data_IF_683624599251
#
_entry.id   IF_683624599251
#
_cell.length_a   1.000
_cell.length_b   1.000
_cell.length_c   1.000
_cell.angle_alpha   90.00
_cell.angle_beta   90.00
_cell.angle_gamma   90.00
#
_symmetry.space_group_name_H-M   'P 1'
#
loop_
_entity.id
_entity.type
_entity.pdbx_description
1 polymer ?
#
# COMPACT_ATOMS: atom_id res chain seq x y z
N UNK A 1 -57.89 -20.35 -10.17
CA UNK A 1 -58.61 -20.13 -12.00
C UNK A 1 -57.60 -19.93 -13.18
N UNK A 2 -57.33 -20.67 -14.07
CA UNK A 2 -56.86 -20.20 -15.12
C UNK A 2 -55.66 -19.72 -15.32
N UNK A 3 -54.71 -20.86 -15.97
CA UNK A 3 -54.01 -20.82 -17.11
C UNK A 3 -52.99 -20.12 -18.03
N UNK A 4 -52.27 -20.29 -18.06
CA UNK A 4 -51.78 -21.35 -19.10
C UNK A 4 -50.99 -19.96 -20.70
N UNK A 5 -50.03 -20.06 -21.17
CA UNK A 5 -49.39 -20.32 -22.42
C UNK A 5 -48.28 -19.53 -22.42
N UNK A 6 -47.37 -20.73 -22.46
CA UNK A 6 -46.10 -21.06 -23.65
C UNK A 6 -46.57 -20.49 -25.21
N UNK A 7 -45.05 -20.18 -25.61
CA UNK A 7 -44.61 -20.60 -27.06
C UNK A 7 -43.10 -20.35 -27.04
N UNK A 8 -42.70 -21.23 -27.41
CA UNK A 8 -41.19 -21.80 -27.77
C UNK A 8 -40.97 -20.97 -29.55
N UNK A 9 -39.98 -20.48 -29.41
CA UNK A 9 -39.63 -19.98 -30.86
C UNK A 9 -38.09 -20.12 -30.94
N UNK A 10 -37.96 -21.77 -31.72
CA UNK A 10 -36.92 -22.39 -32.12
C UNK A 10 -36.62 -21.67 -33.42
N UNK A 11 -35.51 -21.23 -34.01
CA UNK A 11 -35.02 -21.16 -34.82
C UNK A 11 -33.46 -21.41 -35.34
N UNK A 12 -33.17 -22.54 -35.81
CA UNK A 12 -31.33 -22.51 -36.01
C UNK A 12 -31.72 -22.03 -37.87
N UNK A 13 -30.30 -21.38 -37.52
CA UNK A 13 -29.80 -21.10 -38.94
C UNK A 13 -27.79 -21.49 -38.52
N UNK A 14 -27.53 -22.19 -39.36
CA UNK A 14 -26.28 -23.13 -39.82
C UNK A 14 -26.24 -22.34 -41.46
N UNK A 15 -24.76 -22.28 -41.30
CA UNK A 15 -24.11 -21.34 -42.56
C UNK A 15 -22.49 -21.57 -41.88
N UNK A 16 -22.09 -22.92 -42.86
CA UNK A 16 -20.56 -22.98 -42.84
C UNK A 16 -20.27 -21.96 -43.94
N UNK A 17 -18.84 -21.52 -43.95
CA UNK A 17 -18.05 -20.65 -45.08
C UNK A 17 -16.47 -21.41 -44.28
N UNK A 18 -15.74 -22.07 -45.06
CA UNK A 18 -14.49 -22.14 -44.98
C UNK A 18 -13.78 -21.11 -45.66
N UNK A 19 -12.35 -21.26 -44.82
CA UNK A 19 -10.90 -20.94 -45.48
C UNK A 19 -10.63 -19.32 -45.11
N UNK A 20 -9.10 -19.61 -44.35
CA UNK A 20 -7.92 -17.75 -44.21
C UNK A 20 -7.44 -18.45 -43.00
N UNK A 21 -6.53 -19.26 -43.17
CA UNK A 21 -5.35 -19.71 -42.20
C UNK A 21 -4.55 -18.29 -42.41
N UNK A 22 -3.97 -17.12 -41.53
CA UNK A 22 -3.31 -16.04 -41.57
C UNK A 22 -2.70 -16.05 -40.41
N UNK A 23 -1.77 -16.91 -40.13
CA UNK A 23 -0.53 -16.67 -39.18
C UNK A 23 0.14 -15.25 -38.53
N UNK A 24 -0.62 -14.52 -37.80
CA UNK A 24 -0.05 -13.35 -37.16
C UNK A 24 0.29 -13.37 -36.19
N UNK A 25 1.39 -13.35 -35.12
CA UNK A 25 1.41 -12.82 -33.94
C UNK A 25 1.30 -11.85 -33.19
N UNK A 26 0.22 -11.99 -32.69
CA UNK A 26 -0.03 -10.58 -31.62
C UNK A 26 1.50 -10.21 -31.31
N UNK A 27 2.26 -9.61 -31.64
CA UNK A 27 3.20 -8.85 -31.01
C UNK A 27 2.62 -7.82 -29.74
N UNK A 28 2.65 -8.34 -28.48
CA UNK A 28 1.84 -7.46 -27.51
C UNK A 28 2.09 -6.18 -27.71
N UNK A 29 2.38 -5.11 -28.43
CA UNK A 29 2.63 -3.59 -28.11
C UNK A 29 1.94 -3.06 -26.59
N UNK A 30 3.29 -3.28 -26.13
CA UNK A 30 3.55 -2.80 -24.73
C UNK A 30 3.79 -1.24 -24.96
N UNK A 31 2.77 -0.55 -25.26
CA UNK A 31 2.85 0.92 -25.10
C UNK A 31 2.54 1.55 -23.42
N UNK A 32 3.40 1.80 -23.07
CA UNK A 32 3.52 2.34 -22.13
C UNK A 32 4.39 3.61 -22.36
N UNK A 33 3.56 4.90 -22.71
CA UNK A 33 4.65 5.96 -22.43
C UNK A 33 5.27 6.50 -21.52
N UNK A 34 6.04 5.93 -21.21
CA UNK A 34 6.77 7.02 -20.41
C UNK A 34 7.57 8.31 -21.12
N UNK A 35 7.83 9.13 -20.38
CA UNK A 35 8.86 10.06 -21.16
C UNK A 35 10.29 9.56 -21.35
N UNK A 36 10.67 10.22 -22.34
CA UNK A 36 11.61 9.89 -22.80
C UNK A 36 13.31 10.26 -21.48
N UNK A 37 13.18 9.07 -20.90
CA UNK A 37 14.72 9.81 -19.80
C UNK A 37 14.41 8.42 -18.63
N UNK A 38 13.82 7.41 -18.27
CA UNK A 38 13.90 7.33 -16.73
C UNK A 38 12.78 5.78 -16.91
N UNK A 39 13.75 4.96 -16.47
CA UNK A 39 12.59 3.40 -16.59
C UNK A 39 12.00 3.55 -15.07
N UNK A 40 11.14 2.52 -14.88
CA UNK A 40 10.90 2.56 -13.65
C UNK A 40 12.49 1.93 -12.47
N UNK A 41 12.72 1.03 -13.35
CA UNK A 41 14.04 0.29 -12.36
C UNK A 41 14.67 1.40 -11.87
N UNK A 42 15.38 2.72 -12.61
CA UNK A 42 15.96 4.01 -12.55
C UNK A 42 15.12 4.61 -11.46
N UNK A 43 14.20 5.25 -11.53
CA UNK A 43 12.99 5.58 -10.75
C UNK A 43 12.69 5.27 -9.19
N UNK A 44 13.18 3.51 -8.65
CA UNK A 44 12.98 2.78 -7.83
C UNK A 44 14.27 3.08 -7.36
N UNK A 45 15.50 2.65 -7.79
CA UNK A 45 16.73 3.07 -7.44
C UNK A 45 16.82 4.19 -6.76
N UNK A 46 16.37 5.48 -7.67
CA UNK A 46 16.99 7.37 -7.11
C UNK A 46 16.17 6.70 -6.07
N UNK A 47 14.63 6.45 -5.82
CA UNK A 47 14.08 7.15 -4.31
C UNK A 47 14.74 6.22 -3.22
N UNK A 48 15.12 4.99 -3.65
CA UNK A 48 15.85 3.99 -2.48
C UNK A 48 17.00 4.85 -1.68
N UNK A 49 17.78 5.27 -3.10
CA UNK A 49 19.06 6.70 -2.73
C UNK A 49 18.52 7.24 -2.20
N UNK A 50 17.98 7.91 -2.30
CA UNK A 50 17.14 9.43 -1.37
C UNK A 50 16.46 9.36 -0.02
N UNK A 51 16.09 7.85 -0.32
CA UNK A 51 15.92 7.56 1.69
C UNK A 51 16.87 6.98 2.02
N UNK A 52 18.16 7.00 2.20
CA UNK A 52 19.34 6.35 2.73
C UNK A 52 19.98 5.30 2.12
N UNK A 53 19.12 4.57 0.92
CA UNK A 53 19.92 3.26 0.36
C UNK A 53 20.26 2.44 1.26
N UNK A 54 21.44 1.51 1.26
CA UNK A 54 21.81 0.49 1.50
C UNK A 54 21.48 0.93 3.90
N UNK A 55 21.50 1.91 4.29
CA UNK A 55 21.07 2.33 5.69
C UNK A 55 19.13 2.24 5.67
N UNK A 56 18.60 2.03 4.86
CA UNK A 56 17.46 2.08 4.68
C UNK A 56 16.94 0.45 4.42
N UNK A 57 18.17 0.06 3.80
CA UNK A 57 17.63 -1.76 4.02
C UNK A 57 18.37 -2.50 5.20
N UNK A 58 19.53 -1.69 5.83
CA UNK A 58 19.94 -2.37 7.04
C UNK A 58 19.21 -1.50 8.48
N UNK A 59 18.01 -1.16 7.94
CA UNK A 59 17.01 -1.08 9.40
C UNK A 59 16.56 -2.19 9.56
N UNK A 60 16.76 -2.52 10.84
CA UNK A 60 16.17 -3.94 12.38
C UNK A 60 15.39 -3.60 12.83
N UNK A 61 15.37 -2.57 13.25
CA UNK A 61 14.08 -1.87 13.97
C UNK A 61 13.63 -0.17 13.72
N UNK A 62 12.15 -0.05 13.67
CA UNK A 62 12.06 1.16 13.90
C UNK A 62 10.87 1.19 14.38
N UNK A 63 10.61 2.79 15.56
CA UNK A 63 9.71 3.02 16.31
C UNK A 63 9.29 4.32 15.64
N UNK A 64 8.29 4.71 15.62
CA UNK A 64 8.10 6.26 15.22
C UNK A 64 6.24 6.54 15.90
N UNK A 65 6.43 7.41 16.83
CA UNK A 65 5.20 7.37 18.10
C UNK A 65 4.68 9.23 17.50
N UNK A 66 4.05 9.31 17.92
CA UNK A 66 3.52 10.58 18.11
C UNK A 66 1.75 10.67 17.72
N UNK A 67 1.43 12.28 17.27
CA UNK A 67 -0.11 12.76 17.24
C UNK A 67 -0.42 12.07 16.04
N UNK A 68 -1.83 11.84 16.01
CA UNK A 68 -2.75 11.53 14.99
C UNK A 68 -4.09 12.32 15.19
N UNK A 69 -4.44 12.96 14.02
CA UNK A 69 -5.92 13.67 13.96
C UNK A 69 -6.88 12.47 12.80
N UNK A 70 -7.83 11.78 13.60
CA UNK A 70 -8.74 11.18 12.29
C UNK A 70 -9.72 11.51 12.04
N UNK A 71 -10.28 11.79 10.70
CA UNK A 71 -11.74 12.10 10.51
C UNK A 71 -12.17 10.96 9.91
N UNK A 72 -13.32 10.86 9.24
CA UNK A 72 -14.26 9.63 8.97
C UNK A 72 -15.35 10.49 8.11
N UNK A 73 -16.23 10.14 6.62
CA UNK A 73 -17.04 10.75 5.94
C UNK A 73 -17.95 10.76 7.10
N UNK A 74 -18.76 10.25 8.26
CA UNK A 74 -19.70 10.11 8.68
C UNK A 74 -19.14 10.62 10.21
N UNK A 75 -17.94 11.49 10.16
CA UNK A 75 -17.27 11.84 11.46
C UNK A 75 -16.61 13.06 10.88
N UNK A 76 -16.81 14.15 10.59
CA UNK A 76 -15.99 15.36 9.82
C UNK A 76 -14.86 16.20 10.92
N UNK A 77 -15.62 16.12 12.31
CA UNK A 77 -14.83 16.46 12.89
C UNK A 77 -13.00 15.63 13.70
N UNK A 78 -12.70 16.70 13.53
CA UNK A 78 -11.23 15.34 13.73
C UNK A 78 -11.31 15.15 15.27
N UNK A 79 -11.09 13.75 15.29
CA UNK A 79 -10.64 13.23 16.74
C UNK A 79 -9.19 13.17 16.89
N UNK A 80 -8.49 13.73 17.70
CA UNK A 80 -7.35 13.57 18.55
C UNK A 80 -6.52 12.30 18.54
N UNK A 81 -5.76 12.34 18.96
CA UNK A 81 -5.37 10.84 19.64
C UNK A 81 -3.25 11.17 19.40
N UNK A 82 -3.34 9.81 19.42
CA UNK A 82 -1.57 9.60 19.51
C UNK A 82 -1.61 7.86 18.69
N UNK A 83 -0.74 8.07 18.32
CA UNK A 83 -0.01 6.98 17.45
C UNK A 83 1.35 6.25 18.32
N UNK A 84 1.76 4.95 18.15
CA UNK A 84 3.14 4.16 17.75
C UNK A 84 2.78 3.07 16.62
N UNK A 85 3.93 3.52 15.80
CA UNK A 85 4.35 2.28 14.87
C UNK A 85 5.43 1.41 15.21
N UNK A 86 5.59 -0.29 15.24
CA UNK A 86 7.23 -0.16 15.79
C UNK A 86 6.78 -1.12 14.93
N UNK A 87 8.27 -1.40 14.08
CA UNK A 87 8.65 -2.52 13.34
C UNK A 87 10.11 -3.15 14.00
N UNK A 88 10.35 -4.47 13.97
CA UNK A 88 11.63 -5.20 14.05
C UNK A 88 11.27 -6.51 13.43
N UNK A 89 12.10 -6.89 12.11
CA UNK A 89 12.19 -7.39 10.82
C UNK A 89 11.08 -7.59 10.25
N UNK A 90 10.21 -8.60 10.55
CA UNK A 90 8.87 -8.76 9.59
C UNK A 90 7.99 -8.52 10.41
N UNK A 91 8.08 -8.45 12.09
CA UNK A 91 6.94 -7.94 12.80
C UNK A 91 6.76 -6.60 13.30
N UNK A 92 5.74 -6.37 13.61
CA UNK A 92 5.31 -4.71 13.31
C UNK A 92 4.15 -4.65 14.58
N UNK A 93 3.64 -3.80 15.33
CA UNK A 93 2.96 -3.17 16.46
C UNK A 93 2.40 -2.10 15.28
N UNK A 94 1.14 -1.37 15.70
CA UNK A 94 0.44 -0.56 15.10
C UNK A 94 -0.68 -0.43 16.41
N UNK A 95 -0.84 0.93 17.25
CA UNK A 95 -1.65 1.37 17.92
C UNK A 95 -2.19 2.76 17.31
N UNK A 96 -3.29 3.06 17.32
CA UNK A 96 -4.09 4.57 17.52
C UNK A 96 -4.83 4.22 18.91
N UNK A 97 -4.42 5.74 19.58
CA UNK A 97 -5.45 5.78 20.98
C UNK A 97 -5.64 6.99 20.82
N UNK A 98 -7.34 6.93 20.47
CA UNK A 98 -8.33 8.03 20.14
C UNK A 98 -9.51 7.97 21.58
N UNK A 99 -10.18 8.82 21.47
CA UNK A 99 -10.61 9.05 23.02
C UNK A 99 -11.76 8.11 22.87
N UNK A 100 -11.88 7.60 21.16
CA UNK A 100 -13.65 6.71 21.17
C UNK A 100 -13.28 5.50 21.28
N UNK A 101 -12.08 4.74 20.83
CA UNK A 101 -12.03 3.14 20.92
C UNK A 101 -10.34 3.38 20.49
N UNK A 102 -9.79 2.90 21.26
CA UNK A 102 -8.28 2.27 20.88
C UNK A 102 -7.84 1.54 20.17
N UNK A 103 -7.19 1.25 19.32
CA UNK A 103 -7.10 0.23 18.15
C UNK A 103 -5.82 -0.16 18.34
N UNK A 104 -5.53 -1.50 18.11
CA UNK A 104 -3.89 -2.04 18.40
C UNK A 104 -4.06 -3.21 17.30
N UNK A 105 -2.84 -3.18 16.54
CA UNK A 105 -3.41 -4.36 15.48
C UNK A 105 -1.47 -4.77 15.76
N UNK A 106 -1.03 -5.89 15.88
CA UNK A 106 0.16 -6.71 15.89
C UNK A 106 0.50 -7.56 14.75
N UNK A 107 1.47 -8.26 14.32
CA UNK A 107 2.17 -9.39 13.65
C UNK A 107 3.06 -9.63 14.28
N UNK A 108 3.31 -10.96 14.79
CA UNK A 108 4.37 -11.51 15.73
C UNK A 108 5.09 -12.22 14.79
N UNK A 109 4.82 -12.12 13.07
CA UNK A 109 5.97 -13.19 12.13
C UNK A 109 5.07 -13.77 12.23
N UNK A 110 3.75 -14.52 12.24
CA UNK A 110 2.84 -15.82 12.02
C UNK A 110 1.59 -15.25 11.86
N UNK A 111 1.23 -14.48 12.65
CA UNK A 111 -0.64 -14.20 13.18
C UNK A 111 -0.72 -12.78 13.27
N UNK A 112 -1.88 -12.13 12.79
CA UNK A 112 -2.28 -11.09 12.67
C UNK A 112 -3.12 -10.95 13.95
N UNK A 113 -2.88 -10.20 15.04
CA UNK A 113 -4.04 -9.41 16.06
C UNK A 113 -4.68 -8.66 15.80
N UNK A 114 -5.79 -8.40 16.16
CA UNK A 114 -6.10 -6.74 16.11
C UNK A 114 -7.37 -6.55 17.19
N UNK A 115 -7.61 -5.43 17.92
CA UNK A 115 -8.56 -4.92 18.80
C UNK A 115 -9.80 -4.46 17.93
N UNK A 116 -9.64 -4.56 16.73
CA UNK A 116 -10.96 -4.38 15.70
C UNK A 116 -11.59 -5.32 16.22
N UNK A 117 -13.07 -4.81 16.10
CA UNK A 117 -13.95 -6.29 15.72
C UNK A 117 -14.45 -6.08 14.46
N UNK A 118 -15.19 -6.95 14.03
CA UNK A 118 -15.38 -7.56 13.01
C UNK A 118 -14.81 -7.97 11.70
N UNK A 119 -13.73 -8.34 12.01
CA UNK A 119 -13.01 -9.58 11.29
C UNK A 119 -12.23 -8.03 10.17
N UNK A 120 -12.13 -6.77 10.76
CA UNK A 120 -11.26 -5.76 10.39
C UNK A 120 -9.99 -5.64 10.62
N UNK A 121 -9.03 -5.89 9.47
CA UNK A 121 -7.32 -5.57 9.43
C UNK A 121 -7.68 -4.00 9.03
N UNK A 122 -6.35 -3.63 9.20
CA UNK A 122 -5.56 -2.17 8.93
C UNK A 122 -4.66 -3.09 7.79
N UNK A 123 -3.71 -2.06 6.70
CA UNK A 123 -3.37 -2.78 6.04
C UNK A 123 -1.67 -3.10 6.79
N UNK A 124 -1.24 -4.08 6.07
CA UNK A 124 -0.14 -5.00 6.73
C UNK A 124 1.35 -4.06 5.92
N UNK A 125 1.13 -3.52 6.95
CA UNK A 125 2.10 -2.69 6.96
C UNK A 125 3.78 -2.46 6.91
N UNK A 126 3.85 -4.09 7.44
CA UNK A 126 4.93 -4.88 6.79
C UNK A 126 5.27 -5.25 5.11
N UNK A 127 4.14 -5.33 4.54
CA UNK A 127 4.28 -5.89 3.40
C UNK A 127 3.68 -4.80 2.18
N UNK A 128 3.21 -3.41 3.00
CA UNK A 128 3.00 -2.78 1.84
C UNK A 128 3.40 -1.21 2.15
N UNK A 129 3.94 -0.18 1.47
CA UNK A 129 4.16 1.35 1.85
C UNK A 129 5.60 1.41 1.72
N UNK A 130 5.50 2.39 2.68
CA UNK A 130 7.52 2.84 3.01
C UNK A 130 8.51 1.47 2.97
N UNK A 131 8.14 0.55 3.75
CA UNK A 131 9.32 -0.13 4.11
C UNK A 131 8.98 -1.36 2.60
N UNK A 132 8.89 -1.83 1.99
CA UNK A 132 8.53 -1.92 0.27
C UNK A 132 9.97 -1.75 -0.15
N UNK A 133 10.43 0.10 0.21
CA UNK A 133 11.40 0.37 -0.65
C UNK A 133 12.47 0.06 -0.49
N UNK A 134 12.36 -0.63 0.86
CA UNK A 134 13.69 -1.36 0.66
C UNK A 134 14.25 -2.49 -0.12
N UNK A 135 13.37 -3.24 -0.31
CA UNK A 135 12.78 -4.42 -1.37
C UNK A 135 13.46 -4.18 -2.99
N UNK A 136 13.71 -2.95 -3.24
CA UNK A 136 14.52 -2.41 -4.86
C UNK A 136 15.67 -3.29 -5.04
N UNK A 137 15.71 -4.36 -6.28
CA UNK A 137 16.97 -5.18 -6.31
C UNK A 137 16.40 -5.95 -5.69
N UNK A 138 15.91 -6.58 -4.94
CA UNK A 138 15.69 -8.28 -4.89
C UNK A 138 14.69 -8.75 -5.76
N UNK A 139 14.93 -10.04 -6.97
CA UNK A 139 14.30 -10.31 -7.79
C UNK A 139 13.11 -10.91 -7.18
N UNK A 140 12.66 -10.96 -6.32
CA UNK A 140 11.68 -11.48 -5.43
C UNK A 140 9.94 -10.42 -5.51
N UNK A 141 10.85 -9.09 -5.90
CA UNK A 141 9.77 -7.93 -5.68
C UNK A 141 9.85 -7.31 -6.71
N UNK A 142 9.21 -7.47 -8.07
CA UNK A 142 9.66 -6.94 -9.10
C UNK A 142 9.10 -5.61 -9.15
N UNK A 143 9.93 -4.78 -10.05
CA UNK A 143 9.95 -2.88 -10.47
C UNK A 143 9.02 -3.30 -11.33
N UNK A 144 7.24 -2.41 -11.82
CA UNK A 144 7.18 -2.06 -13.02
C UNK A 144 7.18 -0.89 -13.00
N UNK A 145 6.08 -0.47 -14.62
CA UNK A 145 5.33 0.97 -14.04
C UNK A 145 4.31 1.05 -13.91
N UNK A 146 3.72 1.93 -13.34
CA UNK A 146 2.82 2.26 -12.51
C UNK A 146 1.54 2.18 -13.91
N UNK A 147 0.09 1.43 -13.42
CA UNK A 147 -1.03 1.50 -14.25
C UNK A 147 -1.09 2.69 -14.86
N UNK A 148 -1.47 2.87 -16.30
CA UNK A 148 -1.92 3.90 -17.57
C UNK A 148 -3.12 4.27 -16.54
N UNK A 149 -3.42 5.24 -15.53
CA UNK A 149 -4.67 5.71 -14.81
C UNK A 149 -4.70 7.76 -15.28
N UNK A 150 -4.91 7.71 -16.19
CA UNK A 150 -5.55 8.70 -16.69
C UNK A 150 -4.51 10.28 -16.60
N UNK A 151 -4.12 10.68 -15.25
CA UNK A 151 -2.94 11.71 -14.91
C UNK A 151 -1.50 11.02 -15.04
N UNK A 152 -0.74 11.86 -15.55
CA UNK A 152 0.59 11.14 -15.83
C UNK A 152 1.14 11.47 -14.49
N UNK A 153 1.54 10.11 -13.45
CA UNK A 153 2.57 10.46 -12.30
C UNK A 153 4.37 9.77 -12.50
N UNK A 154 4.80 10.10 -12.11
CA UNK A 154 5.88 9.99 -12.48
C UNK A 154 6.18 8.81 -10.68
N UNK A 155 6.18 7.63 -11.33
CA UNK A 155 6.53 6.63 -10.23
C UNK A 155 6.71 5.03 -10.90
N UNK A 156 6.86 4.70 -9.79
CA UNK A 156 6.79 3.21 -9.86
C UNK A 156 6.42 2.48 -9.25
N UNK A 157 6.01 0.86 -9.56
CA UNK A 157 5.33 -0.06 -8.76
C UNK A 157 6.21 -1.23 -7.99
N UNK A 158 6.04 -1.63 -7.07
CA UNK A 158 7.08 -2.66 -6.57
C UNK A 158 5.56 -4.05 -5.91
N UNK A 159 5.90 -4.76 -6.61
CA UNK A 159 5.02 -6.09 -5.63
C UNK A 159 5.52 -6.83 -5.33
N UNK A 160 4.66 -7.87 -4.32
CA UNK A 160 5.28 -8.93 -3.06
C UNK A 160 5.31 -10.05 -4.01
N UNK A 161 5.78 -11.26 -3.19
CA UNK A 161 5.88 -12.30 -3.55
C UNK A 161 4.30 -12.83 -3.33
N UNK A 162 3.68 -12.01 -2.23
CA UNK A 162 2.02 -12.59 -2.18
C UNK A 162 0.78 -12.08 -3.00
N UNK A 163 1.51 -11.18 -3.78
CA UNK A 163 1.01 -10.19 -4.61
C UNK A 163 0.62 -9.21 -3.90
N UNK A 164 0.82 -8.34 -3.38
CA UNK A 164 0.66 -6.97 -2.34
C UNK A 164 1.10 -6.23 -2.92
N UNK A 165 0.99 -4.93 -3.71
CA UNK A 165 1.90 -3.63 -4.76
C UNK A 165 1.42 -2.52 -4.04
N UNK A 166 2.08 -1.74 -3.87
CA UNK A 166 2.71 -0.15 -3.42
C UNK A 166 2.98 0.41 -4.90
N UNK A 167 2.58 1.12 -5.24
CA UNK A 167 2.82 2.06 -6.62
C UNK A 167 3.45 3.68 -5.64
N UNK A 168 4.15 4.03 -6.02
CA UNK A 168 5.35 4.91 -5.21
C UNK A 168 5.50 6.20 -6.29
N UNK A 169 4.69 6.88 -5.77
CA UNK A 169 4.82 8.74 -6.41
C UNK A 169 6.31 9.64 -6.28
N UNK A 170 7.02 10.11 -6.86
CA UNK A 170 8.50 10.35 -6.76
C UNK A 170 8.86 11.82 -7.10
N UNK A 171 9.34 12.21 -6.41
CA UNK A 171 9.40 13.73 -6.81
C UNK A 171 10.91 13.59 -8.08
N UNK A 172 10.96 14.27 -8.81
CA UNK A 172 11.74 13.45 -9.79
C UNK A 172 12.97 14.65 -9.91
N UNK A 173 13.14 15.72 -9.63
CA UNK A 173 14.13 16.33 -9.09
C UNK A 173 15.39 15.58 -7.78
N UNK A 174 14.46 15.00 -7.14
CA UNK A 174 15.60 14.97 -5.41
C UNK A 174 15.29 13.11 -5.69
N UNK A 175 13.93 12.47 -5.96
CA UNK A 175 13.95 11.17 -6.01
C UNK A 175 13.36 10.73 -4.71
N UNK A 176 12.79 11.59 -3.92
CA UNK A 176 12.17 11.73 -2.87
C UNK A 176 10.75 11.38 -3.04
N UNK A 177 10.02 10.49 -2.06
CA UNK A 177 8.40 10.17 -1.77
C UNK A 177 7.81 11.08 -1.73
N UNK A 178 6.86 11.53 -2.73
CA UNK A 178 5.81 12.44 -2.63
C UNK A 178 4.81 11.55 -1.79
N UNK A 179 4.60 10.16 -1.84
CA UNK A 179 3.42 9.50 -1.44
C UNK A 179 3.67 8.18 -2.03
N UNK A 180 2.60 6.77 -1.49
CA UNK A 180 2.78 5.85 -2.02
C UNK A 180 0.95 5.31 -1.78
N UNK A 181 0.01 4.56 -3.06
CA UNK A 181 -1.20 4.12 -2.61
C UNK A 181 -0.74 2.21 -2.68
N UNK A 182 -1.68 1.43 -1.92
CA UNK A 182 -1.46 0.02 -2.08
C UNK A 182 -2.49 -0.70 -1.65
N UNK A 183 -2.94 -1.20 -2.29
CA UNK A 183 -3.65 -2.13 -2.29
C UNK A 183 -3.44 -3.56 -1.62
N UNK A 184 -4.80 -3.88 -1.01
CA UNK A 184 -4.29 -5.64 -0.01
C UNK A 184 -6.28 -6.04 -0.42
N UNK A 185 -6.23 -7.45 -0.77
CA UNK A 185 -7.02 -8.27 -0.42
C UNK A 185 -7.32 -8.72 1.24
N UNK A 186 -8.83 -8.30 1.76
CA UNK A 186 -9.00 -8.28 3.13
C UNK A 186 -10.35 -8.95 3.07
N UNK A 187 -10.15 -10.86 3.29
CA UNK A 187 -10.90 -11.87 3.07
C UNK A 187 -12.38 -11.55 1.99
N UNK A 188 -11.70 -10.98 0.82
CA UNK A 188 -12.05 -11.06 -0.54
C UNK A 188 -12.88 -9.68 -0.95
N UNK A 189 -12.07 -8.83 -0.09
CA UNK A 189 -12.58 -7.40 -0.58
C UNK A 189 -11.30 -6.76 -0.68
N UNK A 190 -11.32 -6.28 -1.56
CA UNK A 190 -9.96 -5.49 -1.93
C UNK A 190 -10.12 -4.04 -1.05
N UNK A 191 -8.90 -3.31 -0.60
CA UNK A 191 -9.17 -2.35 0.53
C UNK A 191 -7.79 -1.62 0.06
N UNK A 192 -7.91 -0.13 -0.32
CA UNK A 192 -7.08 0.46 -0.91
C UNK A 192 -6.43 1.60 -0.22
N UNK A 193 -4.99 1.96 0.17
CA UNK A 193 -4.93 2.61 1.35
C UNK A 193 -3.96 3.92 0.63
N UNK A 194 -4.28 5.37 0.46
CA UNK A 194 -3.21 6.05 -0.08
C UNK A 194 -2.45 6.84 0.92
N UNK A 195 -1.23 7.29 0.44
CA UNK A 195 -0.54 8.04 1.46
C UNK A 195 0.32 9.15 0.51
N UNK A 196 -0.20 10.78 1.44
CA UNK A 196 0.83 11.46 0.58
C UNK A 196 1.67 12.12 1.89
N UNK A 197 2.83 12.12 1.73
CA UNK A 197 4.23 12.77 2.42
C UNK A 197 4.16 13.81 2.56
N UNK A 198 4.13 14.63 3.52
CA UNK A 198 4.38 16.15 3.44
C UNK A 198 5.59 16.64 4.11
N UNK A 199 5.86 16.05 5.18
CA UNK A 199 7.75 16.40 5.36
C UNK A 199 8.36 15.00 5.83
N UNK A 200 9.53 14.17 5.42
CA UNK A 200 10.59 14.01 6.07
C UNK A 200 11.21 14.42 6.88
N UNK A 201 12.30 13.68 8.23
CA UNK A 201 12.78 13.39 8.75
C UNK A 201 14.19 13.04 8.62
N UNK A 202 15.32 13.14 8.52
CA UNK A 202 16.55 12.48 8.39
C UNK A 202 16.98 11.80 10.18
N UNK A 203 17.59 10.00 10.13
CA UNK A 203 17.78 9.68 11.40
C UNK A 203 18.78 8.81 10.75
N UNK A 204 19.89 8.89 11.46
CA UNK A 204 20.37 7.81 11.08
C UNK A 204 21.12 7.80 9.65
N UNK A 205 21.01 8.77 8.91
CA UNK A 205 21.45 9.04 7.30
C UNK A 205 20.37 8.45 6.64
N UNK A 206 18.64 7.73 7.29
CA UNK A 206 17.84 7.36 6.37
C UNK A 206 16.44 8.20 6.35
N UNK A 207 15.96 8.71 5.53
CA UNK A 207 14.64 9.99 5.30
C UNK A 207 13.53 9.33 5.51
N UNK A 208 12.91 9.43 6.50
CA UNK A 208 11.81 8.51 7.14
C UNK A 208 10.50 9.72 7.25
N UNK A 209 9.56 9.53 6.55
CA UNK A 209 8.16 10.51 7.02
C UNK A 209 8.10 10.62 8.28
N UNK A 210 7.76 11.90 8.54
CA UNK A 210 7.52 13.08 9.84
C UNK A 210 6.14 13.09 9.44
N UNK A 211 6.00 13.74 8.97
CA UNK A 211 4.07 14.31 8.40
C UNK A 211 3.73 13.30 7.19
N UNK A 212 2.82 12.97 7.47
CA UNK A 212 1.83 12.21 6.26
C UNK A 212 0.43 11.93 6.45
N UNK A 213 -0.25 12.29 5.95
CA UNK A 213 -1.85 12.08 5.69
C UNK A 213 -1.56 10.73 4.75
N UNK A 214 -2.85 9.79 5.93
CA UNK A 214 -3.07 8.56 5.26
C UNK A 214 -4.68 8.28 5.10
N UNK A 215 -4.94 8.04 3.92
CA UNK A 215 -6.63 8.09 3.64
C UNK A 215 -6.97 6.56 3.18
N UNK A 216 -7.95 5.74 3.60
CA UNK A 216 -8.34 4.52 3.90
C UNK A 216 -10.01 3.79 3.12
N UNK A 217 -9.87 4.26 2.25
CA UNK A 217 -10.89 3.65 1.47
C UNK A 217 -11.61 2.24 1.86
N UNK A 218 -12.77 2.08 2.68
CA UNK A 218 -13.32 0.77 3.05
C UNK A 218 -14.74 0.46 3.04
N UNK A 219 -15.01 0.64 1.40
CA UNK A 219 -16.11 0.85 0.72
C UNK A 219 -17.07 1.98 0.56
N UNK A 220 -18.31 1.93 2.01
CA UNK A 220 -19.28 2.83 2.21
C UNK A 220 -18.56 3.74 3.15
N UNK A 221 -17.16 4.02 3.37
CA UNK A 221 -16.26 4.71 5.01
C UNK A 221 -15.15 5.12 3.94
N UNK A 222 -14.97 6.25 4.17
CA UNK A 222 -13.81 7.16 3.94
C UNK A 222 -12.98 7.44 5.26
N UNK A 223 -12.17 6.91 5.53
CA UNK A 223 -11.56 7.55 6.82
C UNK A 223 -10.02 8.27 6.49
N UNK A 224 -9.78 9.22 6.94
CA UNK A 224 -8.33 10.27 7.25
C UNK A 224 -7.68 10.40 8.43
N UNK A 225 -6.12 9.89 8.28
CA UNK A 225 -5.56 10.05 9.50
C UNK A 225 -4.22 10.96 9.13
N UNK A 226 -3.98 11.94 9.65
CA UNK A 226 -3.09 13.17 9.67
C UNK A 226 -2.21 12.25 10.81
N UNK A 227 -0.76 12.44 10.36
CA UNK A 227 0.10 11.80 11.32
C UNK A 227 1.13 12.55 11.19
N UNK A 228 1.38 12.99 12.64
CA UNK A 228 2.70 13.85 13.10
C UNK A 228 4.05 12.93 14.27
N UNK A 229 5.06 12.40 13.24
CA UNK A 229 5.69 11.86 14.51
C UNK A 229 6.86 12.71 14.59
N UNK A 230 6.31 12.74 16.28
CA UNK A 230 7.84 13.56 17.41
C UNK A 230 8.37 12.97 17.65
N UNK A 231 9.08 11.48 18.05
CA UNK A 231 9.83 10.88 17.92
C UNK A 231 9.89 9.41 17.09
N UNK A 232 10.98 9.64 16.18
CA UNK A 232 11.83 8.67 15.80
C UNK A 232 13.21 8.16 15.86
N UNK A 233 12.95 6.43 15.91
CA UNK A 233 14.19 5.92 16.33
C UNK A 233 14.39 4.37 15.46
N UNK A 234 15.43 4.91 15.06
CA UNK A 234 15.96 3.35 14.14
C UNK A 234 17.12 2.88 14.94
N UNK A 235 16.85 1.19 14.93
CA UNK A 235 18.19 0.28 15.38
C UNK A 235 17.89 0.21 16.56
N UNK A 236 16.58 0.41 17.17
CA UNK A 236 16.89 0.39 18.95
C UNK A 236 16.64 -0.94 19.33
N UNK A 237 16.92 -1.29 20.27
CA UNK A 237 16.44 -2.65 21.07
C UNK A 237 14.72 -2.91 21.40
N UNK A 238 14.13 -3.91 20.97
CA UNK A 238 12.53 -3.65 20.93
C UNK A 238 12.24 -5.35 21.55
N UNK A 239 11.57 -5.36 22.17
CA UNK A 239 11.34 -6.65 23.50
C UNK A 239 9.91 -7.20 22.62
N UNK A 240 10.55 -8.71 22.59
CA UNK A 240 9.88 -9.29 21.98
C UNK A 240 8.00 -9.45 22.43
N UNK A 241 8.36 -9.05 23.74
CA UNK A 241 6.88 -9.54 24.04
C UNK A 241 5.82 -8.38 23.48
N UNK A 242 6.32 -6.95 23.23
CA UNK A 242 5.08 -5.82 22.59
C UNK A 242 4.75 -5.95 21.50
N UNK A 243 4.92 -7.47 20.75
CA UNK A 243 4.69 -8.22 19.41
C UNK A 243 3.18 -9.31 20.15
N UNK A 244 2.30 -8.77 21.09
CA UNK A 244 1.46 -9.84 21.41
C UNK A 244 0.52 -8.71 22.12
N UNK A 245 -0.64 -9.14 21.70
CA UNK A 245 -2.13 -7.86 22.45
C UNK A 245 -2.24 -9.32 23.63
N UNK A 246 -2.09 -8.51 24.89
CA UNK A 246 -2.48 -9.07 26.17
C UNK A 246 -3.98 -9.05 26.37
N UNK A 247 -4.37 -9.79 26.24
CA UNK A 247 -5.80 -10.30 26.48
C UNK A 247 -6.59 -10.16 28.03
#
# INVERSE_FOLDING_TARGET
MKKLISSIFVLSFLVLSLFGQTNTDPKAKATGNSSPGTSPADLAKAALSAHGGDKLRGIKTLVLRGSVDVTTSMFPQALAGTFAMIFAGEKYRLDLNNPMQPISQVFDGVNTQTTIQNGFELPPINRVGFFMLSKVGDTSFPVSALPANGKKKNGFRITSPEGFYTDYFVDEKTGQLKGYESSYDMNGRVVTTSVAIDKCRSVEGVLIPEKFSQRFDLGQLTAYADFKAKDIQVNIEVQNAIFIIQR
#
